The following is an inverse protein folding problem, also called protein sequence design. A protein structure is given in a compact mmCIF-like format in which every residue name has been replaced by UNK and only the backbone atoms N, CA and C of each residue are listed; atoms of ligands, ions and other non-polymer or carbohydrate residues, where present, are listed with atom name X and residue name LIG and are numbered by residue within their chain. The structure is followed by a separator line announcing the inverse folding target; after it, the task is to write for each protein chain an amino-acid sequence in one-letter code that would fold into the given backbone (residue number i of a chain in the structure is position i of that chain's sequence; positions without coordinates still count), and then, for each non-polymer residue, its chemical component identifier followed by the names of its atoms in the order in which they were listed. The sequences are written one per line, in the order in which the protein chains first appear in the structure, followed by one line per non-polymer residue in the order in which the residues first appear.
data_IF_013214779915
#
_entry.id   IF_013214779915
#
_cell.length_a   1.000
_cell.length_b   1.000
_cell.length_c   1.000
_cell.angle_alpha   90.00
_cell.angle_beta   90.00
_cell.angle_gamma   90.00
#
_symmetry.space_group_name_H-M   'P 1'
#
loop_
_entity.id
_entity.type
_entity.pdbx_description
1 polymer ?
#
# COMPACT_ATOMS: atom_id res chain seq x y z
N UNK A 1 -79.63 119.64 -46.50
CA UNK A 1 -80.79 120.19 -47.69
C UNK A 1 -80.17 121.19 -48.49
N UNK A 2 -80.19 121.11 -49.64
CA UNK A 2 -79.49 122.35 -50.84
C UNK A 2 -80.73 123.08 -52.00
N UNK A 3 -80.25 124.07 -52.20
CA UNK A 3 -80.82 125.30 -52.80
C UNK A 3 -80.17 125.12 -54.20
N UNK A 4 -80.29 124.96 -55.33
CA UNK A 4 -79.60 124.94 -56.39
C UNK A 4 -80.57 126.32 -56.99
N UNK A 5 -79.60 127.11 -57.20
CA UNK A 5 -79.65 128.67 -58.00
C UNK A 5 -78.90 128.72 -59.16
N UNK A 6 -79.28 129.00 -60.39
CA UNK A 6 -78.96 129.76 -61.87
C UNK A 6 -79.67 130.72 -62.42
N UNK A 7 -78.16 131.39 -63.11
CA UNK A 7 -78.70 132.80 -63.88
C UNK A 7 -78.28 132.60 -65.51
N UNK A 8 -79.04 131.93 -66.05
CA UNK A 8 -79.15 131.05 -67.39
C UNK A 8 -79.05 132.62 -68.73
N UNK A 9 -78.41 132.98 -69.51
CA UNK A 9 -77.74 133.81 -70.63
C UNK A 9 -77.81 133.13 -72.15
N UNK A 10 -78.28 133.86 -72.85
CA UNK A 10 -77.60 133.12 -74.27
C UNK A 10 -76.01 134.26 -74.23
N UNK A 11 -75.72 133.51 -75.53
CA UNK A 11 -74.25 134.37 -75.60
C UNK A 11 -74.15 135.91 -75.80
N UNK A 12 -75.63 136.22 -76.10
CA UNK A 12 -75.97 137.95 -76.54
C UNK A 12 -76.22 138.19 -75.29
N UNK A 13 -76.05 137.36 -73.91
CA UNK A 13 -76.37 138.18 -72.37
C UNK A 13 -78.09 138.45 -72.30
N UNK A 14 -78.80 137.79 -72.78
CA UNK A 14 -80.38 137.97 -72.83
C UNK A 14 -80.71 136.82 -72.14
N UNK A 15 -81.48 137.16 -71.09
CA UNK A 15 -81.83 136.06 -70.38
C UNK A 15 -82.75 134.85 -70.98
N UNK A 16 -82.35 133.33 -70.91
CA UNK A 16 -82.61 132.30 -71.89
C UNK A 16 -83.99 131.92 -70.69
N UNK A 17 -85.62 132.34 -71.65
CA UNK A 17 -86.50 131.70 -71.35
C UNK A 17 -86.87 129.62 -71.47
N UNK A 18 -87.02 129.32 -70.63
CA UNK A 18 -87.37 127.52 -70.73
C UNK A 18 -87.49 126.85 -69.57
N UNK A 19 -87.06 125.69 -69.27
CA UNK A 19 -87.27 124.69 -67.76
C UNK A 19 -86.10 123.83 -67.59
N UNK A 20 -85.81 124.17 -66.65
CA UNK A 20 -84.44 123.01 -65.81
C UNK A 20 -85.35 122.36 -65.38
N UNK A 21 -84.67 121.07 -65.28
CA UNK A 21 -84.84 119.63 -64.84
C UNK A 21 -83.67 119.70 -64.06
N UNK A 22 -84.40 118.99 -62.54
CA UNK A 22 -83.16 118.29 -61.75
C UNK A 22 -83.61 117.00 -61.27
N UNK A 23 -82.47 116.66 -61.39
CA UNK A 23 -82.95 114.87 -60.59
C UNK A 23 -81.71 113.72 -59.89
N UNK A 24 -81.77 112.72 -59.11
CA UNK A 24 -80.66 112.40 -58.93
C UNK A 24 -80.22 111.12 -60.12
N UNK A 25 -78.62 111.83 -60.09
CA UNK A 25 -77.74 110.37 -61.03
C UNK A 25 -77.94 109.20 -60.77
N UNK A 26 -78.36 108.48 -59.29
CA UNK A 26 -78.70 107.08 -59.44
C UNK A 26 -79.78 107.43 -57.84
N UNK A 27 -80.02 106.04 -58.61
CA UNK A 27 -81.59 105.88 -56.86
C UNK A 27 -80.24 105.06 -55.53
N UNK A 28 -80.47 106.38 -54.48
CA UNK A 28 -79.61 106.35 -53.86
C UNK A 28 -80.05 106.84 -52.63
N UNK A 29 -79.64 106.20 -51.14
CA UNK A 29 -80.41 105.98 -49.50
C UNK A 29 -80.51 108.19 -49.46
N UNK A 30 -81.69 108.40 -48.80
CA UNK A 30 -82.06 109.59 -48.32
C UNK A 30 -81.22 110.56 -47.56
N UNK A 31 -80.19 111.47 -47.51
CA UNK A 31 -79.55 111.83 -46.80
C UNK A 31 -80.01 112.74 -45.73
N UNK A 32 -80.22 111.93 -44.22
CA UNK A 32 -81.13 112.58 -42.78
C UNK A 32 -82.62 112.31 -42.63
N UNK A 33 -83.25 112.02 -44.07
CA UNK A 33 -84.93 112.41 -43.66
C UNK A 33 -85.00 110.81 -43.63
N UNK A 34 -84.85 109.45 -43.95
CA UNK A 34 -84.55 108.26 -43.90
C UNK A 34 -85.61 107.88 -45.32
N UNK A 35 -85.51 107.13 -46.07
CA UNK A 35 -86.05 106.91 -47.78
C UNK A 35 -84.81 106.46 -48.23
N UNK A 36 -85.45 106.54 -49.97
CA UNK A 36 -84.69 106.27 -51.40
C UNK A 36 -85.01 107.52 -51.96
N UNK A 37 -83.68 108.31 -52.33
CA UNK A 37 -83.94 109.40 -53.46
C UNK A 37 -84.01 108.05 -54.56
N UNK A 38 -85.15 108.19 -55.22
CA UNK A 38 -85.21 107.96 -56.98
C UNK A 38 -84.92 108.74 -58.09
N UNK A 39 -84.94 108.82 -58.97
CA UNK A 39 -84.17 109.33 -60.17
C UNK A 39 -85.55 110.15 -61.25
N UNK A 40 -86.49 110.43 -60.01
CA UNK A 40 -87.80 111.05 -60.37
C UNK A 40 -87.34 113.01 -60.75
N UNK A 41 -88.18 113.23 -61.73
CA UNK A 41 -87.24 114.23 -62.34
C UNK A 41 -88.50 115.56 -61.95
N UNK A 42 -87.81 116.86 -61.80
CA UNK A 42 -88.36 117.96 -61.24
C UNK A 42 -88.05 119.09 -62.19
N UNK A 43 -88.98 119.73 -62.45
CA UNK A 43 -88.90 120.77 -63.65
C UNK A 43 -89.23 122.14 -62.72
N UNK A 44 -88.46 123.55 -63.30
CA UNK A 44 -88.50 124.63 -63.05
C UNK A 44 -88.13 125.64 -64.09
N UNK A 45 -89.12 126.47 -63.90
CA UNK A 45 -89.49 127.55 -65.04
C UNK A 45 -88.15 128.10 -65.31
N UNK A 46 -87.46 128.43 -65.45
CA UNK A 46 -86.93 129.94 -65.90
C UNK A 46 -87.47 131.53 -66.21
N UNK A 47 -87.71 132.30 -65.61
CA UNK A 47 -87.97 133.50 -65.58
C UNK A 47 -87.16 134.36 -65.64
N UNK A 48 -87.08 135.54 -66.65
CA UNK A 48 -86.07 136.32 -67.01
C UNK A 48 -84.47 135.39 -66.65
N UNK A 49 -84.40 134.44 -67.64
CA UNK A 49 -82.96 133.34 -66.99
C UNK A 49 -82.77 132.93 -65.46
N UNK A 50 -83.05 133.12 -65.16
CA UNK A 50 -83.09 132.76 -63.44
C UNK A 50 -84.16 131.70 -63.09
N UNK A 51 -83.36 130.74 -62.40
CA UNK A 51 -83.87 129.65 -61.63
C UNK A 51 -83.80 129.17 -60.21
N UNK A 52 -84.48 128.98 -59.13
CA UNK A 52 -84.18 128.53 -57.79
C UNK A 52 -84.75 127.53 -57.62
N UNK A 53 -84.53 126.31 -57.04
CA UNK A 53 -84.73 125.01 -57.38
C UNK A 53 -85.70 125.54 -55.54
N UNK A 54 -86.24 124.37 -54.77
CA UNK A 54 -86.78 124.19 -54.11
C UNK A 54 -85.44 123.25 -52.96
N UNK A 55 -85.41 123.00 -51.51
CA UNK A 55 -84.75 122.41 -50.55
C UNK A 55 -84.29 120.83 -52.10
N UNK A 56 -83.15 120.57 -52.03
CA UNK A 56 -82.68 119.11 -52.84
C UNK A 56 -81.89 118.57 -51.71
N UNK A 57 -81.84 117.05 -51.78
CA UNK A 57 -81.27 115.69 -50.95
C UNK A 57 -79.92 115.91 -51.79
N UNK A 58 -78.86 116.31 -51.15
CA UNK A 58 -77.30 116.34 -50.98
C UNK A 58 -76.73 114.98 -51.89
N UNK A 59 -75.74 115.06 -52.75
CA UNK A 59 -75.79 114.06 -53.45
C UNK A 59 -75.42 114.12 -55.02
N UNK A 60 -74.80 112.92 -55.82
CA UNK A 60 -74.78 112.80 -57.27
C UNK A 60 -76.41 113.42 -58.27
N UNK A 61 -76.55 114.68 -58.74
CA UNK A 61 -76.98 115.24 -59.36
C UNK A 61 -77.17 115.47 -60.41
N UNK A 62 -78.10 115.50 -61.26
CA UNK A 62 -77.80 115.84 -62.52
C UNK A 62 -79.00 116.99 -63.35
N UNK A 63 -78.70 117.83 -63.52
CA UNK A 63 -79.14 119.27 -63.96
C UNK A 63 -79.63 119.21 -65.39
N UNK A 64 -80.71 119.59 -65.82
CA UNK A 64 -80.78 119.25 -67.37
C UNK A 64 -81.67 120.63 -67.72
N UNK A 65 -81.01 121.42 -68.55
CA UNK A 65 -81.60 122.99 -69.47
C UNK A 65 -82.17 122.13 -70.64
N UNK A 66 -83.50 122.99 -70.74
CA UNK A 66 -84.33 122.81 -71.76
C UNK A 66 -84.77 124.00 -72.48
N UNK A 67 -84.12 124.65 -73.18
CA UNK A 67 -84.62 126.29 -74.04
C UNK A 67 -84.85 125.81 -75.14
N UNK A 68 -85.77 126.93 -75.74
CA UNK A 68 -85.62 126.57 -77.67
C UNK A 68 -84.21 127.16 -78.08
N UNK A 69 -84.31 126.00 -79.05
CA UNK A 69 -82.64 125.43 -79.02
C UNK A 69 -81.38 124.84 -78.39
N UNK A 70 -81.61 124.81 -77.28
CA UNK A 70 -80.39 124.35 -76.03
C UNK A 70 -80.96 123.37 -75.36
N UNK A 71 -80.53 122.29 -75.61
CA UNK A 71 -80.30 120.98 -74.39
C UNK A 71 -79.04 120.56 -73.90
N UNK A 72 -79.18 120.96 -72.76
CA UNK A 72 -77.79 120.67 -71.69
C UNK A 72 -77.86 120.12 -70.64
N UNK A 73 -76.87 119.05 -70.21
CA UNK A 73 -76.96 117.92 -68.89
C UNK A 73 -75.78 118.34 -68.29
N UNK A 74 -75.73 118.56 -67.08
CA UNK A 74 -74.54 118.96 -65.95
C UNK A 74 -74.45 117.78 -64.94
N UNK A 75 -73.85 116.88 -64.52
CA UNK A 75 -73.74 116.05 -63.31
C UNK A 75 -72.85 116.32 -62.61
N UNK A 76 -73.24 116.63 -61.34
CA UNK A 76 -72.28 117.06 -60.50
C UNK A 76 -72.32 116.21 -58.74
N UNK A 77 -72.00 116.47 -58.08
CA UNK A 77 -72.12 116.32 -56.47
C UNK A 77 -72.80 117.39 -55.70
N UNK A 78 -74.23 117.22 -55.38
CA UNK A 78 -74.70 118.91 -54.46
C UNK A 78 -73.71 118.47 -53.17
N UNK A 79 -73.33 119.58 -52.37
CA UNK A 79 -72.78 119.49 -51.12
C UNK A 79 -74.14 119.18 -50.05
N UNK A 80 -73.89 118.55 -49.12
CA UNK A 80 -74.41 118.51 -47.92
C UNK A 80 -75.71 119.38 -47.35
N UNK A 81 -75.15 121.07 -47.44
CA UNK A 81 -76.17 122.11 -46.93
C UNK A 81 -75.87 123.21 -47.99
N UNK A 82 -76.39 124.31 -48.15
CA UNK A 82 -76.64 125.56 -49.01
C UNK A 82 -76.98 126.04 -50.03
N UNK A 83 -76.96 127.35 -50.19
CA UNK A 83 -77.32 127.46 -51.47
C UNK A 83 -76.53 127.79 -52.55
N UNK A 84 -76.46 126.74 -53.82
CA UNK A 84 -75.16 126.66 -54.34
C UNK A 84 -75.33 127.02 -56.01
N UNK A 85 -74.75 127.95 -56.64
CA UNK A 85 -74.80 128.23 -58.33
C UNK A 85 -74.28 127.29 -59.14
N UNK A 86 -75.61 127.02 -59.96
CA UNK A 86 -75.31 126.07 -61.25
C UNK A 86 -73.97 126.51 -61.81
N UNK A 87 -73.06 127.17 -61.97
CA UNK A 87 -72.20 127.94 -62.34
C UNK A 87 -70.87 127.37 -61.20
N UNK A 88 -71.08 127.59 -60.35
CA UNK A 88 -70.13 126.97 -59.31
C UNK A 88 -69.87 125.21 -59.53
N UNK A 89 -70.84 124.98 -59.49
CA UNK A 89 -71.08 123.52 -59.34
C UNK A 89 -70.63 122.86 -60.93
N UNK A 90 -70.88 123.25 -61.83
CA UNK A 90 -70.26 122.92 -62.96
C UNK A 90 -68.71 123.45 -62.95
N UNK A 91 -67.81 124.11 -62.94
CA UNK A 91 -66.62 124.57 -62.76
C UNK A 91 -65.90 123.62 -62.34
N UNK A 92 -66.11 122.86 -60.89
CA UNK A 92 -65.63 121.79 -59.92
C UNK A 92 -65.19 120.30 -60.24
N UNK A 93 -65.76 119.92 -61.57
CA UNK A 93 -66.02 118.21 -61.83
C UNK A 93 -65.14 117.51 -62.78
N UNK A 94 -63.94 117.25 -62.87
CA UNK A 94 -62.70 116.55 -63.02
C UNK A 94 -62.83 114.95 -63.06
N UNK A 95 -62.72 114.65 -64.48
CA UNK A 95 -62.65 113.38 -64.50
C UNK A 95 -61.66 112.24 -64.33
N UNK A 96 -61.79 111.06 -63.91
CA UNK A 96 -60.67 110.21 -63.48
C UNK A 96 -60.91 108.87 -63.58
N UNK A 97 -59.82 108.36 -64.81
CA UNK A 97 -59.40 107.12 -65.15
C UNK A 97 -58.23 106.14 -65.01
N UNK A 98 -57.82 105.44 -64.39
CA UNK A 98 -56.74 104.49 -64.28
C UNK A 98 -56.41 103.52 -65.37
N UNK A 99 -55.16 103.76 -65.49
CA UNK A 99 -54.03 102.98 -66.41
C UNK A 99 -53.82 101.87 -65.99
N UNK A 100 -53.62 101.25 -67.28
CA UNK A 100 -53.03 99.60 -67.37
C UNK A 100 -52.05 98.72 -66.89
N UNK A 101 -51.24 99.29 -66.25
CA UNK A 101 -50.10 99.11 -65.59
C UNK A 101 -50.10 98.28 -64.42
N UNK A 102 -51.40 98.54 -63.48
CA UNK A 102 -51.41 98.34 -62.32
C UNK A 102 -51.98 96.94 -62.27
N UNK A 103 -53.19 96.42 -63.27
CA UNK A 103 -53.80 95.31 -62.98
C UNK A 103 -52.48 94.23 -63.19
N UNK A 104 -51.31 94.47 -64.57
CA UNK A 104 -50.33 93.65 -65.04
C UNK A 104 -49.91 93.57 -63.95
N UNK A 105 -49.11 94.25 -62.88
CA UNK A 105 -48.23 94.29 -62.04
C UNK A 105 -48.52 93.12 -61.06
N UNK A 106 -50.09 93.38 -60.17
CA UNK A 106 -50.70 92.25 -59.31
C UNK A 106 -50.84 90.72 -60.60
N UNK A 107 -51.51 90.67 -61.31
CA UNK A 107 -50.86 89.27 -62.29
C UNK A 107 -49.74 88.51 -62.02
N UNK A 108 -48.28 89.08 -62.12
CA UNK A 108 -47.16 88.75 -61.76
C UNK A 108 -46.54 87.81 -60.78
N UNK A 109 -47.40 88.93 -59.35
CA UNK A 109 -47.27 88.77 -58.52
C UNK A 109 -47.60 87.38 -57.90
N UNK A 110 -48.80 87.22 -58.41
CA UNK A 110 -49.46 85.78 -57.90
C UNK A 110 -49.24 84.46 -58.40
N UNK A 111 -48.48 84.73 -59.80
CA UNK A 111 -47.69 83.89 -60.58
C UNK A 111 -46.30 83.46 -60.21
N UNK A 112 -45.94 84.24 -59.17
CA UNK A 112 -44.99 83.92 -58.64
C UNK A 112 -44.66 83.04 -56.99
N UNK A 113 -46.02 83.56 -56.54
CA UNK A 113 -46.59 82.75 -55.45
C UNK A 113 -46.64 81.47 -55.55
N UNK A 114 -47.15 81.33 -56.72
CA UNK A 114 -47.59 79.73 -56.72
C UNK A 114 -46.13 78.85 -57.38
N UNK A 115 -44.93 79.66 -57.97
CA UNK A 115 -43.58 78.71 -58.08
C UNK A 115 -43.47 78.54 -57.03
N UNK A 116 -43.55 79.46 -55.92
CA UNK A 116 -42.61 79.12 -54.90
C UNK A 116 -43.31 78.58 -54.22
N UNK A 117 -44.58 78.08 -53.64
CA UNK A 117 -45.52 77.11 -53.29
C UNK A 117 -45.46 75.79 -54.31
N UNK A 118 -45.16 75.58 -55.27
CA UNK A 118 -44.36 74.65 -56.25
C UNK A 118 -43.47 73.79 -55.70
N UNK A 119 -41.82 74.74 -55.49
CA UNK A 119 -40.69 74.38 -54.80
C UNK A 119 -40.83 74.00 -54.06
N UNK A 120 -41.50 74.72 -52.77
CA UNK A 120 -41.50 74.20 -51.37
C UNK A 120 -42.64 73.28 -51.75
N UNK A 121 -43.13 72.59 -52.01
CA UNK A 121 -44.23 71.03 -52.27
C UNK A 121 -43.01 70.01 -52.76
N UNK A 122 -42.20 70.46 -54.11
CA UNK A 122 -40.97 69.76 -54.09
C UNK A 122 -40.26 69.36 -53.22
N UNK A 123 -39.57 70.47 -52.29
CA UNK A 123 -39.03 70.36 -51.34
C UNK A 123 -39.40 69.62 -49.95
N UNK A 124 -40.64 69.56 -49.75
CA UNK A 124 -41.22 68.62 -48.96
C UNK A 124 -41.43 67.12 -49.47
N UNK A 125 -42.20 66.95 -50.50
CA UNK A 125 -41.70 65.81 -51.29
C UNK A 125 -40.21 65.04 -51.16
N UNK A 126 -39.12 65.81 -51.30
CA UNK A 126 -37.93 65.69 -51.18
C UNK A 126 -37.31 64.90 -50.11
N UNK A 127 -37.83 65.58 -49.00
CA UNK A 127 -37.51 65.49 -47.67
C UNK A 127 -38.61 64.26 -47.23
N UNK A 128 -39.73 64.02 -47.86
CA UNK A 128 -40.39 62.67 -47.06
C UNK A 128 -39.68 61.60 -47.70
N UNK A 129 -39.26 61.87 -49.07
CA UNK A 129 -38.65 60.39 -49.54
C UNK A 129 -37.45 60.01 -48.73
N UNK A 130 -36.42 61.40 -48.41
CA UNK A 130 -35.24 61.21 -47.60
C UNK A 130 -35.69 60.68 -46.23
N UNK A 131 -37.19 60.83 -45.76
CA UNK A 131 -37.39 59.99 -44.50
C UNK A 131 -37.50 59.05 -44.22
N UNK A 132 -38.19 58.69 -45.31
CA UNK A 132 -38.40 57.14 -45.63
C UNK A 132 -37.48 56.34 -45.90
N UNK A 133 -36.77 56.81 -47.43
CA UNK A 133 -35.21 55.98 -47.02
C UNK A 133 -34.34 55.96 -45.67
N UNK A 134 -34.37 57.16 -45.31
CA UNK A 134 -33.16 56.73 -43.88
C UNK A 134 -34.42 55.72 -42.59
N UNK A 135 -35.39 55.70 -42.47
CA UNK A 135 -36.01 54.68 -42.17
C UNK A 135 -35.89 53.00 -42.57
N UNK A 136 -36.19 52.98 -44.04
CA UNK A 136 -36.22 51.60 -44.88
C UNK A 136 -34.26 51.92 -44.49
N UNK A 137 -33.09 52.38 -44.51
CA UNK A 137 -31.98 52.11 -44.27
C UNK A 137 -31.81 51.82 -42.10
N UNK A 138 -32.67 52.42 -41.57
CA UNK A 138 -32.38 52.22 -39.83
C UNK A 138 -33.10 50.40 -40.01
N UNK A 139 -34.25 50.04 -40.64
CA UNK A 139 -34.82 48.73 -40.77
C UNK A 139 -34.02 47.85 -41.58
N UNK A 140 -32.78 48.06 -42.29
CA UNK A 140 -32.00 47.29 -42.68
C UNK A 140 -30.80 46.87 -42.15
N UNK A 141 -30.35 47.82 -41.03
CA UNK A 141 -29.61 47.73 -40.18
C UNK A 141 -29.80 46.90 -38.96
N UNK A 142 -30.86 47.20 -38.79
CA UNK A 142 -31.44 46.24 -37.69
C UNK A 142 -31.57 44.86 -37.85
N UNK A 143 -32.38 44.91 -39.13
CA UNK A 143 -31.72 43.32 -39.06
C UNK A 143 -30.47 42.84 -39.93
N UNK A 144 -29.59 43.63 -40.20
CA UNK A 144 -28.30 43.11 -40.23
C UNK A 144 -27.84 42.87 -39.13
N UNK A 145 -28.03 43.88 -37.73
CA UNK A 145 -27.95 43.72 -36.52
C UNK A 145 -28.10 42.64 -35.93
N UNK A 146 -29.84 42.86 -36.15
CA UNK A 146 -29.90 41.30 -35.53
C UNK A 146 -29.47 39.80 -35.96
N UNK A 147 -29.21 39.92 -37.41
CA UNK A 147 -28.86 38.65 -37.93
C UNK A 147 -27.61 38.41 -37.34
N UNK A 148 -26.46 39.56 -37.52
CA UNK A 148 -25.18 39.36 -36.93
C UNK A 148 -24.89 38.73 -35.67
N UNK A 149 -26.13 39.07 -34.49
CA UNK A 149 -26.35 38.97 -33.33
C UNK A 149 -26.32 37.15 -32.97
N UNK A 150 -27.14 36.98 -33.99
CA UNK A 150 -27.59 35.32 -34.02
C UNK A 150 -26.99 35.06 -34.38
N UNK A 151 -26.08 35.10 -35.44
CA UNK A 151 -25.01 34.13 -35.53
C UNK A 151 -23.40 33.86 -34.54
N UNK A 152 -23.28 35.24 -34.39
CA UNK A 152 -22.31 35.52 -32.90
C UNK A 152 -22.67 34.93 -31.79
N UNK A 153 -23.87 34.75 -31.74
CA UNK A 153 -24.36 33.94 -30.66
C UNK A 153 -24.80 32.54 -30.61
N UNK A 154 -25.05 32.15 -31.78
CA UNK A 154 -24.88 30.52 -32.04
C UNK A 154 -23.32 30.18 -32.15
N UNK A 155 -22.53 30.96 -32.96
CA UNK A 155 -20.96 30.52 -32.53
C UNK A 155 -20.80 30.59 -31.61
N UNK A 156 -20.52 32.08 -30.34
CA UNK A 156 -20.15 31.58 -29.42
C UNK A 156 -21.14 30.66 -28.19
N UNK A 157 -21.60 29.88 -28.61
CA UNK A 157 -22.53 28.52 -27.84
C UNK A 157 -22.42 27.80 -28.23
N UNK A 158 -21.91 27.26 -29.69
CA UNK A 158 -20.71 26.24 -30.23
C UNK A 158 -19.61 25.83 -30.05
N UNK A 159 -18.57 27.32 -29.67
CA UNK A 159 -17.71 27.41 -29.31
C UNK A 159 -17.41 27.05 -27.24
N UNK A 160 -18.49 27.75 -26.76
CA UNK A 160 -18.39 27.29 -25.49
C UNK A 160 -18.97 25.56 -25.22
N UNK A 161 -19.70 24.69 -25.91
CA UNK A 161 -19.84 23.47 -25.73
C UNK A 161 -18.70 22.74 -26.13
N UNK A 162 -17.91 23.25 -27.26
CA UNK A 162 -16.50 22.54 -27.79
C UNK A 162 -15.35 22.43 -26.44
N UNK A 163 -15.71 23.53 -25.52
CA UNK A 163 -14.81 23.93 -24.99
C UNK A 163 -15.24 23.34 -23.50
N UNK A 164 -16.26 23.25 -23.27
CA UNK A 164 -16.82 22.16 -22.05
C UNK A 164 -16.13 20.83 -22.28
N UNK A 165 -16.94 20.11 -23.66
CA UNK A 165 -16.49 19.14 -24.36
C UNK A 165 -15.19 18.58 -24.49
N UNK A 166 -14.03 19.38 -24.32
CA UNK A 166 -12.75 19.84 -24.56
C UNK A 166 -12.10 19.12 -22.85
N UNK A 167 -12.59 19.82 -22.23
CA UNK A 167 -12.30 20.11 -20.70
C UNK A 167 -12.86 18.71 -20.10
N UNK A 168 -13.89 18.22 -20.39
CA UNK A 168 -14.35 16.91 -19.94
C UNK A 168 -13.40 15.44 -20.46
N UNK A 169 -13.25 15.84 -21.88
CA UNK A 169 -11.94 14.70 -22.36
C UNK A 169 -10.55 15.08 -22.04
N UNK A 170 -10.26 16.43 -20.94
CA UNK A 170 -8.98 16.33 -20.39
C UNK A 170 -9.25 16.04 -19.48
N UNK A 171 -10.11 15.61 -18.18
CA UNK A 171 -10.72 15.08 -17.27
C UNK A 171 -10.74 14.07 -17.29
N UNK A 172 -11.07 13.07 -18.18
CA UNK A 172 -11.25 11.70 -18.16
C UNK A 172 -9.83 11.12 -19.19
N UNK A 173 -9.23 12.26 -19.75
CA UNK A 173 -7.57 11.43 -20.01
C UNK A 173 -7.03 11.71 -18.47
N UNK A 174 -6.87 12.62 -17.31
CA UNK A 174 -6.53 12.89 -16.84
C UNK A 174 -6.77 11.32 -15.54
N UNK A 175 -7.89 11.04 -15.32
CA UNK A 175 -7.93 10.08 -14.81
C UNK A 175 -7.35 8.64 -15.21
N UNK A 176 -7.52 8.79 -16.54
CA UNK A 176 -7.11 7.55 -16.75
C UNK A 176 -5.38 7.71 -16.90
N UNK A 177 -4.74 8.43 -17.05
CA UNK A 177 -3.51 8.13 -16.42
C UNK A 177 -2.86 8.27 -15.12
N UNK A 178 -4.13 8.79 -14.38
CA UNK A 178 -3.83 8.54 -12.31
C UNK A 178 -3.96 7.43 -13.09
N UNK A 179 -5.06 6.19 -12.77
CA UNK A 179 -5.40 4.93 -12.81
C UNK A 179 -4.22 4.28 -13.81
N UNK A 180 -3.97 4.35 -14.84
CA UNK A 180 -2.27 4.24 -15.15
C UNK A 180 -1.08 4.29 -14.22
N UNK A 181 -0.98 5.30 -13.71
CA UNK A 181 0.41 5.51 -12.81
C UNK A 181 -0.09 4.51 -11.77
N UNK A 182 -0.59 4.64 -11.12
CA UNK A 182 -1.63 3.51 -9.96
C UNK A 182 -0.98 2.24 -9.87
N UNK A 183 -1.30 1.76 -11.34
CA UNK A 183 -1.48 0.61 -11.71
C UNK A 183 0.07 0.20 -11.77
N UNK A 184 1.07 0.82 -12.12
CA UNK A 184 2.59 1.11 -12.67
C UNK A 184 3.15 0.88 -11.31
N UNK A 185 2.36 1.78 -10.24
CA UNK A 185 3.20 2.07 -9.05
C UNK A 185 2.79 0.70 -8.51
N UNK A 186 1.96 -0.34 -7.96
CA UNK A 186 1.45 -1.59 -7.74
C UNK A 186 2.29 -2.35 -8.32
N UNK A 187 2.22 -2.39 -9.79
CA UNK A 187 3.51 -3.45 -10.44
C UNK A 187 5.19 -3.29 -10.13
N UNK A 188 5.43 -1.56 -9.48
CA UNK A 188 7.11 -1.82 -9.19
C UNK A 188 7.05 -2.17 -7.38
N UNK A 189 5.87 -1.86 -6.81
CA UNK A 189 5.84 -2.80 -5.39
C UNK A 189 6.56 -4.44 -5.69
N UNK A 190 5.01 -4.79 -6.23
CA UNK A 190 5.31 -6.37 -6.35
C UNK A 190 6.94 -7.10 -7.21
N UNK A 191 7.16 -5.97 -8.07
CA UNK A 191 8.69 -6.58 -8.20
C UNK A 191 9.53 -6.27 -6.94
N UNK A 192 9.58 -5.42 -6.51
CA UNK A 192 10.52 -5.18 -5.28
C UNK A 192 10.30 -6.48 -4.37
N UNK A 193 9.21 -6.51 -3.70
CA UNK A 193 8.59 -7.84 -3.38
C UNK A 193 9.33 -9.30 -3.58
N UNK A 194 8.84 -9.06 -5.19
CA UNK A 194 9.39 -10.50 -5.85
C UNK A 194 11.39 -10.71 -5.25
N UNK A 195 11.58 -9.45 -5.45
CA UNK A 195 12.96 -9.03 -5.63
C UNK A 195 13.56 -9.26 -4.05
N UNK A 196 12.91 -8.98 -3.22
CA UNK A 196 13.12 -9.15 -1.78
C UNK A 196 13.05 -10.94 -1.40
N UNK A 197 12.31 -11.76 -2.15
CA UNK A 197 12.27 -13.02 -1.67
C UNK A 197 12.60 -13.84 -2.43
N UNK A 198 13.44 -13.45 -3.60
CA UNK A 198 14.65 -13.55 -4.42
C UNK A 198 15.65 -13.88 -3.94
N UNK A 199 16.27 -12.70 -3.44
CA UNK A 199 17.23 -12.36 -2.39
C UNK A 199 17.35 -13.19 -0.71
N UNK A 200 15.84 -14.11 -0.42
CA UNK A 200 15.52 -14.69 1.06
C UNK A 200 16.01 -16.19 -0.04
N UNK A 201 15.67 -16.36 -0.75
CA UNK A 201 16.07 -17.93 -1.52
C UNK A 201 17.79 -18.02 -1.48
N UNK A 202 17.78 -17.18 -2.12
CA UNK A 202 19.73 -16.76 -2.09
C UNK A 202 20.46 -16.90 -0.38
N UNK A 203 19.75 -16.46 0.28
CA UNK A 203 20.26 -16.61 1.44
C UNK A 203 20.10 -18.38 2.20
N UNK A 204 19.29 -18.58 1.80
CA UNK A 204 18.38 -19.90 1.93
C UNK A 204 19.32 -21.10 1.53
N UNK A 205 19.97 -20.78 0.09
CA UNK A 205 20.43 -21.70 -0.60
C UNK A 205 21.77 -21.74 0.12
N UNK A 206 22.24 -20.25 0.17
CA UNK A 206 23.92 -20.42 1.09
C UNK A 206 24.03 -21.37 2.60
N UNK A 207 22.98 -20.90 3.38
CA UNK A 207 22.87 -21.81 4.03
C UNK A 207 22.64 -23.35 3.91
N UNK A 208 21.84 -23.59 3.24
CA UNK A 208 21.82 -25.04 2.58
C UNK A 208 23.22 -25.74 2.57
N UNK A 209 24.13 -25.04 1.51
CA UNK A 209 25.54 -25.07 1.45
C UNK A 209 26.09 -25.17 2.45
N UNK A 210 26.46 -24.19 3.49
CA UNK A 210 27.21 -24.32 4.43
C UNK A 210 26.89 -25.87 5.44
N UNK A 211 25.73 -25.85 5.75
CA UNK A 211 24.87 -27.30 6.40
C UNK A 211 25.61 -28.60 5.72
N UNK A 212 25.58 -28.52 4.40
CA UNK A 212 26.00 -29.91 3.62
C UNK A 212 27.57 -29.63 3.41
N UNK A 213 28.40 -28.95 4.00
CA UNK A 213 29.70 -29.01 4.07
C UNK A 213 30.33 -29.79 5.35
N UNK A 214 29.17 -28.92 5.88
CA UNK A 214 29.63 -29.39 7.59
C UNK A 214 28.94 -30.69 7.98
N UNK A 215 28.15 -31.05 7.21
CA UNK A 215 27.53 -32.87 6.71
C UNK A 215 28.78 -33.46 6.32
N UNK A 216 29.39 -33.00 5.37
CA UNK A 216 30.48 -33.85 4.55
C UNK A 216 31.60 -34.05 5.63
N UNK A 217 32.02 -32.70 6.39
CA UNK A 217 33.39 -32.90 7.40
C UNK A 217 32.93 -33.74 8.53
N UNK A 218 31.89 -33.59 8.93
CA UNK A 218 31.48 -34.99 9.56
C UNK A 218 31.18 -36.15 9.52
N UNK A 219 30.84 -36.47 8.40
CA UNK A 219 31.07 -37.96 7.90
C UNK A 219 32.54 -38.13 7.32
N UNK A 220 33.25 -37.10 6.77
CA UNK A 220 35.18 -38.15 6.87
C UNK A 220 35.27 -37.91 8.73
N UNK A 221 34.90 -37.37 9.38
CA UNK A 221 35.30 -37.17 10.66
C UNK A 221 34.88 -38.88 11.06
N UNK A 222 33.98 -39.04 10.41
CA UNK A 222 33.07 -40.54 11.32
C UNK A 222 34.08 -41.79 10.39
N UNK A 223 34.54 -41.66 9.08
CA UNK A 223 34.97 -42.67 8.41
C UNK A 223 36.62 -42.78 9.33
N UNK A 224 37.03 -41.39 8.99
CA UNK A 224 38.54 -41.73 10.28
C UNK A 224 38.45 -42.37 11.37
N UNK A 225 36.97 -42.27 12.49
CA UNK A 225 36.84 -42.71 13.57
C UNK A 225 36.30 -44.18 13.46
N UNK A 226 36.46 -45.08 12.42
CA UNK A 226 35.62 -46.16 11.58
C UNK A 226 36.76 -46.89 11.75
N UNK A 227 37.81 -46.26 10.67
CA UNK A 227 39.06 -46.70 10.27
C UNK A 227 39.90 -46.83 11.58
N UNK A 228 40.18 -45.79 12.79
CA UNK A 228 40.80 -46.47 14.06
C UNK A 228 39.99 -47.41 14.93
N UNK A 229 38.92 -47.71 14.89
CA UNK A 229 38.44 -48.72 15.27
C UNK A 229 38.79 -49.77 14.36
N UNK A 230 38.70 -50.01 13.06
CA UNK A 230 38.99 -51.39 12.58
C UNK A 230 40.26 -51.47 13.22
N UNK A 231 41.88 -50.70 13.43
CA UNK A 231 42.87 -50.93 13.51
C UNK A 231 42.87 -51.39 15.09
N UNK A 232 42.52 -50.80 15.66
CA UNK A 232 42.12 -51.06 17.19
C UNK A 232 41.73 -52.88 17.58
N UNK A 233 40.87 -53.25 16.66
CA UNK A 233 39.95 -54.28 16.31
C UNK A 233 41.31 -55.33 16.48
N UNK A 234 41.84 -54.80 15.23
CA UNK A 234 43.17 -55.51 14.61
C UNK A 234 44.05 -55.84 15.15
N UNK A 235 44.64 -55.25 16.01
CA UNK A 235 45.42 -54.89 16.94
C UNK A 235 45.04 -56.38 18.63
N UNK A 236 43.98 -55.91 18.68
CA UNK A 236 43.20 -56.66 20.00
C UNK A 236 42.91 -58.31 19.20
N UNK A 237 42.77 -58.48 17.87
CA UNK A 237 42.71 -59.79 17.51
C UNK A 237 44.28 -60.45 17.54
N UNK A 238 45.40 -59.55 16.91
CA UNK A 238 46.69 -60.29 16.98
C UNK A 238 46.94 -60.58 18.70
N UNK A 239 46.38 -59.79 19.47
CA UNK A 239 47.36 -59.87 20.72
C UNK A 239 46.43 -61.12 21.32
N UNK A 240 45.31 -61.57 20.98
CA UNK A 240 44.92 -62.69 21.20
C UNK A 240 45.09 -63.90 20.51
N UNK A 241 45.59 -63.98 19.35
CA UNK A 241 46.43 -65.04 18.83
C UNK A 241 48.02 -64.89 19.58
N UNK A 242 48.56 -63.88 19.90
CA UNK A 242 49.78 -63.93 20.80
C UNK A 242 49.60 -65.26 21.92
N UNK A 243 48.38 -64.46 23.05
CA UNK A 243 48.18 -64.83 24.38
C UNK A 243 47.48 -66.67 23.92
N UNK A 244 46.75 -66.61 22.50
CA UNK A 244 46.49 -68.42 22.41
C UNK A 244 48.12 -69.12 21.87
N UNK A 245 49.13 -68.58 21.38
CA UNK A 245 50.27 -69.19 21.28
C UNK A 245 50.64 -69.26 22.49
N UNK A 246 51.02 -68.12 23.44
CA UNK A 246 51.78 -68.74 24.67
C UNK A 246 51.24 -69.53 26.06
N UNK A 247 49.43 -69.77 25.63
CA UNK A 247 48.49 -70.68 26.00
C UNK A 247 48.93 -72.20 25.61
N UNK A 248 48.75 -72.21 24.07
CA UNK A 248 49.41 -73.95 23.73
C UNK A 248 51.36 -74.00 24.20
N UNK A 249 52.44 -73.01 24.38
CA UNK A 249 53.37 -73.32 24.74
C UNK A 249 53.47 -73.99 26.20
N UNK A 250 52.86 -73.12 27.20
CA UNK A 250 52.80 -73.36 28.09
C UNK A 250 51.82 -74.62 28.49
N UNK A 251 50.93 -75.25 27.88
CA UNK A 251 50.21 -76.70 27.39
C UNK A 251 51.66 -77.79 27.35
N UNK A 252 52.59 -77.63 25.87
CA UNK A 252 53.06 -78.32 25.60
C UNK A 252 54.22 -78.66 26.79
N UNK A 253 54.76 -77.22 27.38
CA UNK A 253 55.82 -77.35 29.26
C UNK A 253 54.84 -77.91 29.79
N UNK A 254 53.34 -78.17 30.03
CA UNK A 254 53.06 -78.77 31.42
C UNK A 254 53.43 -80.50 31.21
N UNK A 255 52.88 -80.93 29.83
CA UNK A 255 52.91 -82.45 29.10
C UNK A 255 54.41 -82.95 29.06
N UNK A 256 55.47 -82.29 28.99
CA UNK A 256 56.82 -82.02 29.00
C UNK A 256 57.13 -82.49 30.32
N UNK A 257 57.08 -81.73 31.69
CA UNK A 257 57.01 -81.91 32.91
C UNK A 257 56.17 -83.00 33.11
N UNK A 258 54.79 -83.50 32.96
CA UNK A 258 54.22 -84.50 33.46
C UNK A 258 54.97 -85.79 32.64
N UNK A 259 55.62 -86.28 31.32
CA UNK A 259 56.35 -87.04 30.86
C UNK A 259 57.38 -86.87 31.95
N UNK A 260 58.31 -85.98 32.09
CA UNK A 260 59.23 -86.33 33.27
C UNK A 260 59.10 -86.88 34.54
N UNK A 261 58.23 -86.76 34.98
CA UNK A 261 57.73 -86.88 36.15
C UNK A 261 56.92 -88.33 36.27
N UNK A 262 56.57 -88.70 35.72
CA UNK A 262 56.01 -90.00 35.28
C UNK A 262 57.48 -91.11 34.89
N UNK A 263 58.21 -90.53 34.09
CA UNK A 263 59.98 -91.17 33.77
C UNK A 263 60.63 -91.57 35.34
N UNK A 264 60.54 -90.61 36.40
CA UNK A 264 61.11 -90.32 37.08
C UNK A 264 60.24 -91.12 38.95
N UNK A 265 58.89 -91.40 38.60
CA UNK A 265 58.07 -92.19 38.92
C UNK A 265 58.34 -93.67 38.82
N UNK A 266 58.66 -94.15 37.26
CA UNK A 266 59.08 -95.46 36.99
C UNK A 266 60.31 -95.92 37.26
N UNK A 267 61.08 -95.04 37.50
CA UNK A 267 62.78 -95.09 37.41
C UNK A 267 63.02 -95.21 39.45
N UNK A 268 61.98 -94.65 39.70
CA UNK A 268 61.85 -94.61 41.22
C UNK A 268 61.45 -95.89 41.71
N UNK A 269 60.00 -96.97 41.20
CA UNK A 269 59.70 -97.45 41.28
C UNK A 269 60.31 -98.99 40.47
N UNK A 270 61.32 -98.86 39.71
CA UNK A 270 62.23 -100.04 39.28
C UNK A 270 63.38 -99.86 40.73
N UNK A 271 63.93 -98.83 40.78
CA UNK A 271 64.79 -99.13 42.26
C UNK A 271 64.21 -99.34 43.61
N UNK A 272 63.39 -99.24 44.16
CA UNK A 272 62.62 -99.01 45.03
C UNK A 272 62.55 -101.08 44.73
N UNK A 273 61.70 -101.94 43.58
CA UNK A 273 61.89 -103.25 43.43
C UNK A 273 63.14 -104.35 43.15
N UNK A 274 63.88 -103.89 42.53
CA UNK A 274 65.45 -104.02 42.48
C UNK A 274 66.29 -103.92 43.97
N UNK A 275 65.78 -102.77 45.57
CA UNK A 275 66.16 -102.45 46.22
C UNK A 275 65.57 -104.23 46.88
N UNK A 276 64.32 -104.53 47.07
CA UNK A 276 63.57 -105.17 47.81
C UNK A 276 63.73 -106.59 47.14
N UNK A 277 64.43 -107.23 46.25
CA UNK A 277 64.62 -108.07 45.80
C UNK A 277 66.21 -108.36 46.17
N UNK A 278 67.26 -107.34 46.07
CA UNK A 278 68.69 -107.29 46.68
C UNK A 278 68.79 -107.74 48.28
N UNK A 279 67.42 -107.06 48.92
CA UNK A 279 67.26 -107.59 50.20
C UNK A 279 66.76 -109.11 50.73
N UNK A 280 65.82 -109.37 49.83
CA UNK A 280 65.19 -110.74 50.10
C UNK A 280 66.79 -112.04 49.31
N UNK A 281 67.10 -111.72 48.56
CA UNK A 281 68.16 -112.36 48.42
C UNK A 281 69.52 -112.62 49.50
N UNK A 282 69.53 -111.20 50.05
CA UNK A 282 70.33 -110.96 51.27
C UNK A 282 70.34 -111.64 52.56
N UNK A 283 68.50 -112.13 52.31
CA UNK A 283 68.09 -112.65 53.69
C UNK A 283 68.63 -114.39 53.25
N UNK A 284 68.24 -114.54 52.23
CA UNK A 284 68.74 -116.18 52.34
C UNK A 284 69.93 -116.34 52.15
N UNK A 285 70.99 -115.52 51.90
CA UNK A 285 71.98 -115.88 52.34
C UNK A 285 72.77 -115.91 53.53
N UNK A 286 71.80 -115.51 54.01
CA UNK A 286 72.67 -115.08 55.80
C UNK A 286 72.68 -116.49 56.49
N UNK A 287 73.80 -116.37 57.20
CA UNK A 287 74.09 -117.73 58.19
C UNK A 287 72.72 -117.84 59.73
N UNK A 288 72.64 -118.62 60.00
CA UNK A 288 71.38 -118.81 61.22
C UNK A 288 72.37 -118.17 62.47
N UNK A 289 71.23 -116.75 63.12
CA UNK A 289 71.72 -115.87 63.99
C UNK A 289 72.38 -114.38 63.37
N UNK A 290 72.03 -114.35 61.85
CA UNK A 290 72.94 -113.21 60.80
C UNK A 290 73.71 -112.88 60.80
N UNK A 291 74.21 -111.63 60.10
CA UNK A 291 76.04 -111.22 60.22
C UNK A 291 76.39 -110.14 61.45
N UNK A 292 77.68 -110.55 62.06
CA UNK A 292 77.91 -109.47 63.06
C UNK A 292 78.86 -108.50 62.33
N UNK A 293 78.44 -107.01 62.80
CA UNK A 293 78.34 -105.71 62.02
C UNK A 293 80.19 -105.89 62.01
N UNK A 294 80.53 -106.17 63.02
CA UNK A 294 82.64 -106.06 62.58
C UNK A 294 83.41 -106.88 61.95
N UNK A 295 81.99 -108.00 61.54
CA UNK A 295 82.56 -108.89 60.45
C UNK A 295 82.09 -108.42 59.29
N UNK A 296 81.66 -107.28 58.70
CA UNK A 296 81.06 -106.54 57.79
C UNK A 296 82.43 -106.39 56.85
N UNK A 297 82.17 -105.47 55.50
CA UNK A 297 83.64 -104.53 55.07
C UNK A 297 82.83 -103.39 55.27
N UNK A 298 84.06 -102.40 55.33
CA UNK A 298 84.10 -101.22 55.63
C UNK A 298 83.19 -100.51 54.95
N UNK A 299 83.17 -100.61 53.37
CA UNK A 299 81.47 -100.52 52.40
C UNK A 299 80.38 -100.65 52.88
N UNK A 300 80.61 -102.07 53.25
CA UNK A 300 78.80 -102.55 53.74
C UNK A 300 78.82 -101.51 54.61
N UNK A 301 79.63 -101.35 56.16
CA UNK A 301 79.09 -100.65 57.21
C UNK A 301 78.98 -99.28 57.20
N UNK A 302 79.64 -98.72 56.55
CA UNK A 302 79.27 -97.12 55.49
C UNK A 302 78.04 -96.87 54.90
N UNK A 303 77.53 -98.47 54.21
CA UNK A 303 76.39 -98.16 54.01
C UNK A 303 75.49 -98.46 54.66
N UNK A 304 75.40 -99.11 55.77
CA UNK A 304 74.56 -99.25 56.50
C UNK A 304 74.21 -97.86 57.44
N UNK A 305 75.06 -97.09 57.55
CA UNK A 305 75.42 -96.31 58.20
C UNK A 305 74.79 -95.21 57.55
N UNK A 306 74.55 -95.00 56.03
CA UNK A 306 73.96 -94.01 55.11
C UNK A 306 72.47 -94.53 55.08
N UNK A 307 72.06 -95.67 55.06
CA UNK A 307 70.60 -96.14 55.04
C UNK A 307 70.07 -95.59 56.70
N UNK A 308 70.43 -96.06 57.43
CA UNK A 308 70.17 -95.50 58.94
C UNK A 308 69.89 -93.96 58.71
N UNK A 309 70.58 -93.58 58.25
CA UNK A 309 70.29 -91.62 58.44
C UNK A 309 69.95 -91.17 57.49
N UNK A 310 69.18 -91.98 56.57
CA UNK A 310 67.82 -91.64 55.58
C UNK A 310 66.95 -92.27 56.34
N UNK A 311 66.40 -92.90 57.20
CA UNK A 311 65.43 -93.52 57.54
C UNK A 311 65.43 -92.15 59.03
N UNK A 312 66.26 -91.47 59.52
CA UNK A 312 65.89 -90.40 60.17
C UNK A 312 65.47 -88.90 59.49
N UNK A 313 66.28 -88.54 58.59
CA UNK A 313 66.20 -87.28 57.97
C UNK A 313 65.82 -87.36 56.29
N UNK A 314 64.93 -86.76 55.77
CA UNK A 314 64.37 -86.93 54.45
C UNK A 314 64.58 -85.74 53.96
N UNK A 315 65.46 -86.15 53.06
CA UNK A 315 66.65 -84.99 51.75
C UNK A 315 65.59 -84.22 51.82
N UNK A 316 65.64 -83.15 51.22
CA UNK A 316 65.38 -82.22 50.09
C UNK A 316 65.01 -82.49 48.67
N UNK A 317 64.49 -82.21 48.00
CA UNK A 317 64.29 -82.86 46.78
C UNK A 317 65.27 -81.88 45.88
N UNK A 318 65.97 -82.15 44.61
CA UNK A 318 66.96 -81.92 43.92
C UNK A 318 66.40 -81.96 42.55
N UNK A 319 67.09 -81.15 41.77
CA UNK A 319 66.99 -81.35 40.10
C UNK A 319 66.54 -82.67 39.56
N UNK A 320 67.32 -84.14 40.40
CA UNK A 320 67.86 -85.03 39.31
C UNK A 320 67.34 -85.99 40.57
N UNK A 321 67.06 -86.04 42.33
CA UNK A 321 66.79 -86.72 42.65
C UNK A 321 65.18 -86.59 43.66
N UNK A 322 64.61 -87.18 43.95
CA UNK A 322 63.34 -87.35 45.07
C UNK A 322 63.60 -86.96 46.41
N UNK A 323 62.80 -86.22 46.71
CA UNK A 323 62.91 -86.23 48.24
C UNK A 323 61.83 -85.28 48.35
N UNK A 324 61.53 -84.52 50.06
CA UNK A 324 60.49 -83.82 50.51
C UNK A 324 60.59 -82.52 49.28
N UNK A 325 59.16 -81.85 49.28
CA UNK A 325 58.88 -80.88 48.86
C UNK A 325 58.37 -79.46 49.60
N UNK A 326 59.54 -78.59 49.89
CA UNK A 326 58.70 -77.20 50.58
C UNK A 326 57.83 -76.27 49.63
N UNK A 327 56.57 -76.70 49.55
CA UNK A 327 56.02 -75.21 48.61
C UNK A 327 55.47 -73.79 49.82
N UNK A 328 56.27 -72.76 48.66
CA UNK A 328 56.11 -71.85 49.48
C UNK A 328 55.10 -71.00 48.55
N UNK A 329 54.75 -69.64 48.74
CA UNK A 329 53.80 -68.95 48.01
C UNK A 329 52.43 -69.09 48.79
N UNK A 330 51.46 -68.47 47.50
CA UNK A 330 49.79 -68.88 47.32
C UNK A 330 49.22 -70.05 47.80
N UNK A 331 49.94 -71.69 47.89
CA UNK A 331 49.66 -72.65 47.74
C UNK A 331 49.59 -73.14 49.24
N UNK A 332 48.11 -73.09 49.85
CA UNK A 332 47.65 -73.68 50.69
C UNK A 332 46.84 -75.07 50.69
N UNK A 333 46.42 -75.36 51.46
CA UNK A 333 45.70 -76.73 52.08
C UNK A 333 46.42 -78.28 52.66
N UNK A 334 45.78 -79.33 52.36
CA UNK A 334 46.26 -80.90 52.36
C UNK A 334 46.53 -81.34 50.95
N UNK A 335 47.31 -82.29 51.25
CA UNK A 335 47.96 -83.03 49.34
C UNK A 335 46.77 -83.53 49.22
N UNK A 336 45.40 -83.81 49.41
CA UNK A 336 44.20 -84.67 49.08
C UNK A 336 43.21 -83.41 49.12
N UNK A 337 43.37 -82.03 49.46
CA UNK A 337 42.62 -80.67 48.66
C UNK A 337 43.39 -79.58 48.72
N UNK A 338 44.33 -79.08 47.84
CA UNK A 338 44.94 -77.79 47.82
C UNK A 338 44.32 -77.23 47.34
N UNK A 339 44.83 -75.75 47.85
CA UNK A 339 43.92 -74.54 47.61
C UNK A 339 45.05 -73.60 47.64
N UNK A 340 44.40 -72.18 46.40
CA UNK A 340 44.92 -70.92 46.37
C UNK A 340 44.01 -70.05 46.79
N UNK A 341 44.44 -69.13 47.68
CA UNK A 341 43.58 -68.27 48.35
C UNK A 341 43.37 -67.25 47.38
N UNK A 342 44.38 -66.65 46.92
CA UNK A 342 44.46 -65.60 45.68
C UNK A 342 43.55 -65.52 44.84
N UNK A 343 42.86 -67.35 44.48
CA UNK A 343 42.10 -67.49 43.41
C UNK A 343 40.76 -66.85 43.88
N UNK A 344 40.40 -67.01 44.92
CA UNK A 344 38.75 -66.63 45.55
C UNK A 344 38.84 -64.84 44.90
N UNK A 345 40.18 -64.73 45.38
CA UNK A 345 39.80 -62.79 45.18
C UNK A 345 39.83 -62.69 43.66
N UNK A 346 40.56 -63.61 42.56
CA UNK A 346 39.99 -63.43 41.34
C UNK A 346 38.82 -63.81 40.79
N UNK A 347 38.03 -64.53 41.98
CA UNK A 347 36.58 -64.93 41.29
C UNK A 347 35.80 -63.77 41.78
N UNK A 348 35.70 -63.18 42.91
CA UNK A 348 35.19 -61.95 43.29
C UNK A 348 34.73 -60.96 42.16
N UNK A 349 36.25 -60.65 41.54
CA UNK A 349 36.60 -59.58 40.34
C UNK A 349 35.92 -60.21 38.99
N UNK A 350 35.88 -61.42 38.55
CA UNK A 350 35.31 -61.64 37.74
C UNK A 350 34.00 -61.48 37.82
N UNK A 351 33.04 -61.87 38.99
CA UNK A 351 31.68 -61.85 39.45
C UNK A 351 31.61 -60.09 39.23
N UNK A 352 32.55 -59.20 39.72
CA UNK A 352 31.99 -57.94 39.76
C UNK A 352 32.54 -57.46 38.17
N UNK A 353 33.00 -58.13 37.13
CA UNK A 353 33.63 -57.34 35.61
C UNK A 353 32.20 -58.30 34.63
N UNK A 354 31.14 -58.84 35.13
CA UNK A 354 30.31 -59.90 34.52
C UNK A 354 29.20 -58.91 34.71
N UNK A 355 28.80 -58.20 36.24
CA UNK A 355 28.07 -57.41 36.20
C UNK A 355 28.22 -55.62 35.53
N UNK A 356 29.42 -55.94 35.21
CA UNK A 356 29.47 -54.60 34.10
C UNK A 356 29.32 -55.01 32.62
N UNK A 357 29.36 -56.07 32.43
CA UNK A 357 28.64 -56.56 30.85
C UNK A 357 27.19 -55.84 30.63
N UNK A 358 26.19 -55.93 31.54
CA UNK A 358 24.98 -55.16 31.57
C UNK A 358 24.94 -54.38 32.05
N UNK A 359 24.79 -53.27 30.66
CA UNK A 359 24.64 -51.59 30.89
C UNK A 359 24.21 -50.87 30.22
N UNK A 360 23.29 -50.58 31.08
CA UNK A 360 21.82 -48.95 30.60
C UNK A 360 22.52 -47.77 30.20
N UNK A 361 22.79 -47.35 28.88
CA UNK A 361 23.84 -46.43 28.14
C UNK A 361 21.91 -44.97 27.96
N UNK A 362 22.08 -44.23 28.99
CA UNK A 362 21.28 -43.53 28.99
C UNK A 362 21.45 -42.48 27.54
N UNK A 363 20.17 -42.28 27.19
CA UNK A 363 20.05 -41.05 26.20
C UNK A 363 19.69 -39.99 26.73
N UNK A 364 19.96 -38.99 25.37
CA UNK A 364 19.40 -37.35 25.90
C UNK A 364 17.68 -37.30 25.08
N UNK A 365 17.26 -38.12 24.63
CA UNK A 365 15.54 -38.28 24.09
C UNK A 365 14.66 -38.88 25.07
N UNK A 366 14.94 -38.98 26.28
CA UNK A 366 14.16 -39.40 27.06
C UNK A 366 14.73 -38.97 28.44
N UNK A 367 13.77 -38.43 29.63
CA UNK A 367 14.47 -38.43 30.62
C UNK A 367 15.07 -39.68 31.48
N UNK A 368 16.14 -39.36 32.08
CA UNK A 368 16.98 -40.66 33.31
C UNK A 368 15.79 -41.35 34.13
N UNK A 369 14.75 -40.82 34.65
CA UNK A 369 13.97 -41.79 35.59
C UNK A 369 13.02 -42.46 34.58
N UNK A 370 12.48 -42.67 33.39
CA UNK A 370 12.27 -43.14 32.60
C UNK A 370 12.57 -44.50 32.12
N UNK A 371 13.76 -43.65 31.08
CA UNK A 371 14.53 -45.08 31.30
C UNK A 371 15.23 -46.19 31.94
N UNK A 372 15.26 -45.78 33.11
CA UNK A 372 16.09 -46.75 34.13
C UNK A 372 14.13 -47.52 34.46
N UNK A 373 13.27 -47.06 34.41
CA UNK A 373 11.94 -47.86 34.82
C UNK A 373 11.70 -48.70 33.45
N UNK A 374 11.88 -47.83 32.10
CA UNK A 374 11.58 -48.84 31.41
C UNK A 374 12.47 -50.25 31.12
N UNK A 375 13.66 -49.67 31.54
CA UNK A 375 14.55 -51.00 32.09
C UNK A 375 14.16 -52.39 32.84
N UNK A 376 14.08 -51.64 34.12
CA UNK A 376 13.58 -52.53 35.05
C UNK A 376 11.98 -53.39 34.56
N UNK A 377 10.95 -52.37 33.93
CA UNK A 377 9.92 -52.76 33.06
C UNK A 377 10.02 -54.10 32.40
N UNK A 378 11.25 -53.75 31.26
CA UNK A 378 11.60 -54.47 30.37
C UNK A 378 12.28 -55.94 30.59
N UNK A 379 12.45 -55.81 32.30
CA UNK A 379 13.35 -57.13 32.49
C UNK A 379 12.32 -57.72 33.75
N UNK A 380 11.16 -57.52 33.70
CA UNK A 380 9.88 -58.04 34.37
C UNK A 380 9.77 -57.72 35.47
N UNK A 381 10.64 -56.42 36.24
CA UNK A 381 10.82 -55.95 37.94
C UNK A 381 10.21 -54.43 38.16
N UNK A 382 9.06 -54.35 38.78
CA UNK A 382 9.12 -53.14 39.50
C UNK A 382 9.94 -52.30 40.00
N UNK A 383 9.74 -51.10 40.22
CA UNK A 383 10.61 -49.95 40.65
C UNK A 383 10.26 -50.37 42.12
N UNK A 384 9.00 -50.55 42.32
CA UNK A 384 8.59 -50.18 43.48
C UNK A 384 8.57 -51.46 44.83
N UNK A 385 9.41 -52.24 44.14
CA UNK A 385 9.69 -53.40 45.14
C UNK A 385 11.27 -54.40 44.86
N UNK A 386 12.12 -53.62 43.67
CA UNK A 386 13.17 -53.84 43.64
C UNK A 386 14.04 -53.49 44.33
N UNK A 387 15.06 -54.39 45.35
CA UNK A 387 16.01 -54.18 46.24
C UNK A 387 17.43 -53.85 46.02
N UNK A 388 17.61 -54.18 44.42
CA UNK A 388 19.47 -53.77 43.96
C UNK A 388 18.90 -53.47 42.80
N UNK A 389 19.64 -52.88 41.63
CA UNK A 389 19.53 -52.89 40.08
C UNK A 389 20.42 -53.63 39.71
N UNK A 390 20.09 -54.84 38.90
CA UNK A 390 20.70 -55.83 38.24
C UNK A 390 21.87 -55.26 37.10
N UNK A 391 21.73 -54.08 36.86
CA UNK A 391 22.23 -53.80 35.35
C UNK A 391 23.41 -51.98 36.08
N UNK A 392 24.76 -51.91 35.05
CA UNK A 392 25.16 -50.74 35.67
C UNK A 392 24.49 -49.36 34.72
N UNK A 393 24.75 -48.04 34.96
CA UNK A 393 24.20 -47.15 34.12
C UNK A 393 25.44 -46.36 33.78
N UNK A 394 25.49 -46.13 32.38
CA UNK A 394 26.43 -45.12 31.66
C UNK A 394 25.52 -43.98 31.33
N UNK A 395 25.97 -43.12 31.96
CA UNK A 395 25.23 -41.54 31.90
C UNK A 395 26.00 -40.42 31.00
N UNK A 396 26.65 -41.17 30.52
CA UNK A 396 28.48 -40.30 29.74
C UNK A 396 27.40 -39.00 28.59
N UNK A 397 26.19 -39.32 28.29
CA UNK A 397 25.57 -38.66 27.71
C UNK A 397 24.75 -37.39 28.06
N UNK A 398 24.45 -37.82 29.17
CA UNK A 398 23.61 -37.26 30.48
C UNK A 398 23.82 -36.07 31.08
N UNK A 399 23.60 -34.59 31.34
CA UNK A 399 23.81 -33.53 31.95
C UNK A 399 22.79 -33.22 33.30
N UNK A 400 21.87 -33.73 33.22
CA UNK A 400 21.16 -33.96 34.31
C UNK A 400 20.52 -35.19 34.74
N UNK A 401 20.47 -35.88 36.41
CA UNK A 401 19.99 -36.51 36.40
C UNK A 401 19.48 -36.66 37.83
N UNK A 402 18.44 -35.55 38.03
CA UNK A 402 17.74 -35.39 39.03
C UNK A 402 16.52 -36.44 38.94
N UNK A 403 16.04 -36.80 40.18
CA UNK A 403 14.93 -37.16 40.33
C UNK A 403 15.13 -38.85 39.72
N UNK A 404 16.34 -39.31 39.25
CA UNK A 404 16.60 -40.69 38.47
C UNK A 404 16.29 -42.08 39.08
N UNK A 405 16.11 -42.45 40.65
CA UNK A 405 15.72 -43.11 41.40
C UNK A 405 14.49 -42.34 42.48
N UNK A 406 13.68 -41.74 41.70
CA UNK A 406 12.72 -41.01 42.67
C UNK A 406 11.41 -42.44 42.99
N UNK A 407 11.49 -42.57 44.41
CA UNK A 407 10.61 -43.42 44.76
C UNK A 407 10.63 -45.23 44.90
N UNK A 408 11.88 -45.48 44.18
CA UNK A 408 12.54 -46.81 44.59
C UNK A 408 12.28 -47.23 46.08
N UNK A 409 11.39 -47.16 46.87
CA UNK A 409 11.25 -47.61 48.06
C UNK A 409 11.67 -48.67 48.74
N UNK A 410 12.19 -49.78 48.36
CA UNK A 410 12.98 -51.12 48.73
C UNK A 410 14.08 -51.05 48.26
N UNK A 411 15.01 -50.00 47.18
CA UNK A 411 16.11 -50.25 46.73
C UNK A 411 16.79 -50.05 47.87
N UNK A 412 17.47 -50.83 48.43
CA UNK A 412 19.22 -51.09 49.34
C UNK A 412 20.43 -50.23 48.88
N UNK A 413 20.65 -50.57 47.87
CA UNK A 413 22.28 -50.18 47.25
C UNK A 413 21.70 -49.55 46.14
N UNK A 414 23.12 -48.61 46.08
CA UNK A 414 22.86 -47.59 44.94
C UNK A 414 23.34 -47.77 44.35
N UNK A 415 23.14 -47.68 42.86
CA UNK A 415 23.19 -48.70 41.84
C UNK A 415 24.77 -48.03 41.19
N UNK A 416 25.23 -48.80 40.48
CA UNK A 416 26.59 -48.62 40.06
C UNK A 416 26.66 -47.59 38.59
N UNK A 417 27.15 -46.42 38.94
CA UNK A 417 27.50 -45.08 37.23
C UNK A 417 28.35 -45.27 37.14
N UNK A 418 28.68 -45.89 35.98
CA UNK A 418 30.19 -45.95 34.93
C UNK A 418 31.03 -45.03 34.09
N UNK A 419 29.87 -43.71 34.18
CA UNK A 419 30.13 -42.67 33.79
C UNK A 419 29.33 -41.29 33.87
N UNK A 420 29.72 -40.59 34.63
CA UNK A 420 29.06 -39.25 35.29
C UNK A 420 29.73 -37.86 35.03
N UNK A 421 31.12 -38.14 33.75
CA UNK A 421 31.29 -37.14 33.33
C UNK A 421 31.11 -35.57 32.71
N UNK A 422 29.57 -35.92 32.28
CA UNK A 422 28.97 -35.17 31.39
C UNK A 422 27.82 -34.51 32.49
N UNK A 423 27.79 -35.18 33.73
CA UNK A 423 26.34 -34.56 34.22
C UNK A 423 26.60 -33.02 35.48
N UNK A 424 26.00 -32.46 35.34
CA UNK A 424 26.03 -30.66 36.65
C UNK A 424 25.12 -31.17 37.31
N UNK A 425 24.13 -32.25 37.60
CA UNK A 425 22.95 -32.58 38.41
C UNK A 425 22.77 -33.61 38.99
N UNK A 426 22.65 -33.64 40.07
CA UNK A 426 21.88 -35.07 40.65
C UNK A 426 21.07 -34.62 41.77
N UNK A 427 20.25 -34.08 42.01
CA UNK A 427 19.63 -33.26 43.17
C UNK A 427 18.19 -33.98 43.05
N UNK A 428 17.98 -34.66 44.23
CA UNK A 428 17.01 -35.48 44.65
C UNK A 428 16.72 -36.42 44.19
N UNK A 429 18.00 -37.21 43.49
CA UNK A 429 18.45 -38.48 43.32
C UNK A 429 17.73 -39.47 43.36
N UNK A 430 17.55 -39.99 44.43
CA UNK A 430 17.15 -41.20 45.80
C UNK A 430 16.00 -40.25 46.06
N UNK A 431 14.89 -39.32 45.86
CA UNK A 431 14.24 -38.73 46.73
C UNK A 431 13.30 -39.72 47.01
N UNK A 432 12.30 -40.09 47.92
CA UNK A 432 11.53 -41.72 48.39
C UNK A 432 12.08 -43.12 48.48
N UNK A 433 13.48 -42.79 48.64
CA UNK A 433 14.23 -44.40 48.50
C UNK A 433 14.80 -44.39 50.35
N UNK A 434 13.63 -45.23 50.81
CA UNK A 434 13.40 -44.87 51.83
C UNK A 434 14.08 -46.49 52.94
N UNK A 435 14.13 -47.24 51.94
CA UNK A 435 15.16 -48.78 52.26
C UNK A 435 16.73 -48.50 52.10
N UNK A 436 16.89 -47.22 51.46
CA UNK A 436 18.78 -47.06 51.09
C UNK A 436 19.67 -46.93 51.81
N UNK A 437 20.44 -48.07 52.22
CA UNK A 437 21.41 -48.69 53.13
C UNK A 437 22.91 -48.24 52.68
N UNK A 438 23.11 -48.09 51.49
CA UNK A 438 24.88 -47.87 51.49
C UNK A 438 25.12 -47.51 49.69
N UNK A 439 25.71 -46.52 49.93
CA UNK A 439 25.88 -45.17 48.21
C UNK A 439 27.38 -45.53 48.45
N UNK A 440 27.59 -45.59 46.98
CA UNK A 440 28.87 -46.06 46.59
C UNK A 440 29.38 -44.98 46.13
N UNK A 441 31.22 -44.66 46.21
CA UNK A 441 31.60 -43.34 45.95
C UNK A 441 31.11 -42.92 44.13
N UNK A 442 30.34 -42.23 43.67
CA UNK A 442 30.30 -41.41 42.69
C UNK A 442 31.10 -40.55 41.86
N UNK A 443 32.15 -41.19 41.13
CA UNK A 443 33.18 -40.50 40.61
C UNK A 443 32.73 -39.24 39.50
N UNK A 444 32.36 -38.03 40.14
CA UNK A 444 31.70 -36.60 39.19
C UNK A 444 31.99 -35.72 39.53
N UNK A 445 32.07 -34.61 39.06
CA UNK A 445 32.46 -33.06 39.26
C UNK A 445 31.37 -32.30 39.68
N UNK A 446 30.84 -32.79 41.18
CA UNK A 446 29.74 -32.31 41.97
C UNK A 446 30.05 -31.16 42.39
N UNK A 447 28.39 -30.09 41.88
CA UNK A 447 28.19 -29.00 42.59
C UNK A 447 27.66 -28.47 43.59
N UNK A 448 26.47 -29.81 44.08
CA UNK A 448 26.07 -29.97 44.70
C UNK A 448 25.89 -31.11 45.85
N UNK A 449 26.06 -31.24 46.83
CA UNK A 449 25.89 -32.35 47.57
C UNK A 449 24.32 -32.89 48.29
N UNK A 450 23.81 -33.51 48.17
CA UNK A 450 22.19 -34.27 48.16
C UNK A 450 21.35 -33.46 49.31
N UNK A 451 20.85 -32.72 49.50
CA UNK A 451 20.34 -32.36 50.94
C UNK A 451 19.07 -33.14 50.81
N UNK A 452 19.39 -34.40 51.49
CA UNK A 452 18.04 -35.05 51.96
C UNK A 452 18.55 -36.32 51.92
N UNK A 453 19.41 -37.15 53.03
CA UNK A 453 19.33 -37.95 53.70
C UNK A 453 18.97 -37.54 54.94
N UNK A 454 17.49 -37.27 55.56
CA UNK A 454 16.43 -37.40 57.00
C UNK A 454 16.50 -39.20 57.37
#
# INVERSE_FOLDING_TARGET
MTILIGDIKDIGLRPTEGTVTVFSARTRRANGAGGVITRERRDYPLSGGRFRTGELDPGRTTVELVAPGVFESWTFDLPADGTVSLVDAVELSVDYSPDSAVVNGAAAAAAKAERWAGEAAGSAAVAGRARDEAVAAQASVSRVVESAVTVVRGEFTDLTGRAESAADRAEEARDTAGTSADAAASSAEAAADSAATAEGHVSAVAESASRAESARDAAEGQAMSAESHADRAAGSASAAEHSAGAARDAVGAVNDAASRAQAARVGSEQARDEAVQAAESAKTGAPVGGWEITSLSQGVRESLGRADSALTTVPTATASSAGSVKLAGDLAGTWDAPTVPGLETVMKRIALLEQMRDVLTLTTGKPAPDQVKDELTRRGLDYTTVEKIPFSIDASQNTNLDFMFRGFSKLREAPLLLNTSAVYSMANMFQGCYSLETVHEMKGRLVALPRGLG
#
